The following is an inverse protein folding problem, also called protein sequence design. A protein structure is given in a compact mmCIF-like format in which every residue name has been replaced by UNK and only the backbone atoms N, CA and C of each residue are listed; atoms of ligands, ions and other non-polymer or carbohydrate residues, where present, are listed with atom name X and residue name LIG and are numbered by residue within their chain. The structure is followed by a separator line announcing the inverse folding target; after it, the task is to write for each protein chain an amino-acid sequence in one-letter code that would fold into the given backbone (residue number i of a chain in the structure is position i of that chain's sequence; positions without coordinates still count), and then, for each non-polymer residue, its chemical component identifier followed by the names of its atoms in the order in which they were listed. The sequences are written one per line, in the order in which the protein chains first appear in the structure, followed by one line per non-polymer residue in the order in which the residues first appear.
data_IF_532040821787
#
_entry.id   IF_532040821787
#
_cell.length_a   1.000
_cell.length_b   1.000
_cell.length_c   1.000
_cell.angle_alpha   90.00
_cell.angle_beta   90.00
_cell.angle_gamma   90.00
#
_symmetry.space_group_name_H-M   'P 1'
#
loop_
_entity.id
_entity.type
_entity.pdbx_description
1 polymer ?
#
# COMPACT_ATOMS: atom_id res chain seq x y z
N UNK A 1 -14.57 -22.17 6.55
CA UNK A 1 -14.13 -20.76 6.76
C UNK A 1 -14.94 -19.77 5.71
N UNK A 2 -16.02 -19.20 5.75
CA UNK A 2 -16.49 -17.90 4.38
C UNK A 2 -15.62 -17.01 4.78
N UNK A 3 -14.73 -17.22 3.25
CA UNK A 3 -13.69 -15.89 2.69
C UNK A 3 -14.97 -14.80 2.55
N UNK A 4 -16.08 -14.73 2.67
CA UNK A 4 -16.96 -13.47 1.92
C UNK A 4 -16.29 -12.40 2.98
N UNK A 5 -17.21 -13.40 4.31
CA UNK A 5 -17.50 -12.73 5.65
C UNK A 5 -16.07 -12.34 6.50
N UNK A 6 -14.73 -12.27 5.58
CA UNK A 6 -13.47 -12.01 6.40
C UNK A 6 -13.67 -10.51 6.51
N UNK A 7 -13.23 -10.35 7.92
CA UNK A 7 -12.96 -8.85 8.01
C UNK A 7 -11.73 -8.08 8.06
N UNK A 8 -10.46 -8.94 8.47
CA UNK A 8 -9.01 -9.00 8.55
C UNK A 8 -8.44 -9.79 7.40
N UNK A 9 -7.26 -9.53 7.43
CA UNK A 9 -5.84 -9.92 6.80
C UNK A 9 -4.59 -10.04 7.79
N UNK A 10 -4.19 -11.01 7.90
CA UNK A 10 -2.50 -11.25 8.52
C UNK A 10 -1.41 -11.90 7.47
N UNK A 11 -0.81 -10.96 6.87
CA UNK A 11 0.43 -10.97 6.32
C UNK A 11 1.95 -11.16 7.16
N UNK A 12 2.23 -12.24 6.60
CA UNK A 12 3.62 -12.78 7.87
C UNK A 12 4.56 -12.18 6.82
N UNK A 13 5.59 -11.29 6.86
CA UNK A 13 6.62 -10.86 6.15
C UNK A 13 7.81 -11.52 6.84
N UNK A 14 8.40 -12.48 6.32
CA UNK A 14 9.94 -13.19 6.77
C UNK A 14 10.99 -12.75 6.84
N UNK A 15 10.83 -11.78 5.72
CA UNK A 15 12.25 -11.03 5.47
C UNK A 15 11.85 -9.60 4.09
N UNK A 16 12.36 -8.42 4.44
CA UNK A 16 12.51 -8.00 3.51
C UNK A 16 13.42 -6.87 3.24
N UNK A 17 13.79 -6.14 2.18
CA UNK A 17 15.40 -5.57 1.91
C UNK A 17 15.56 -4.47 3.13
N UNK A 18 14.52 -4.16 3.60
CA UNK A 18 14.75 -2.83 5.15
C UNK A 18 14.63 -3.70 6.09
N UNK A 19 14.56 -5.23 5.90
CA UNK A 19 14.63 -6.11 7.30
C UNK A 19 15.73 -7.11 7.21
N UNK A 20 17.18 -6.41 7.19
CA UNK A 20 17.94 -7.31 7.21
C UNK A 20 18.27 -8.93 8.40
N UNK A 21 17.93 -8.19 9.22
CA UNK A 21 17.93 -8.95 10.53
C UNK A 21 16.89 -10.09 10.60
N UNK A 22 16.31 -10.00 9.77
CA UNK A 22 15.39 -11.87 9.25
C UNK A 22 13.88 -11.58 10.18
N UNK A 23 14.08 -10.44 11.56
CA UNK A 23 12.72 -10.42 11.82
C UNK A 23 11.29 -10.96 11.32
N UNK A 24 10.89 -11.72 11.73
CA UNK A 24 9.48 -11.84 11.39
C UNK A 24 8.80 -10.92 11.31
N UNK A 25 7.90 -10.35 10.61
CA UNK A 25 7.11 -9.23 10.88
C UNK A 25 5.42 -9.14 10.46
N UNK A 26 4.46 -9.14 10.95
CA UNK A 26 3.25 -9.49 11.14
C UNK A 26 2.61 -7.87 10.20
N UNK A 27 1.63 -8.01 9.59
CA UNK A 27 0.57 -6.86 8.73
C UNK A 27 -0.92 -7.60 8.81
N UNK A 28 -1.25 -6.42 9.88
CA UNK A 28 -2.65 -6.72 9.95
C UNK A 28 -3.01 -5.48 9.20
N UNK A 29 -4.23 -5.69 8.20
CA UNK A 29 -5.43 -5.16 7.43
C UNK A 29 -6.10 -5.12 7.21
N UNK A 30 -7.07 -4.36 7.41
CA UNK A 30 -8.48 -4.16 7.48
C UNK A 30 -9.50 -4.11 6.44
N UNK A 31 -10.85 -4.99 6.20
CA UNK A 31 -11.49 -4.42 5.04
C UNK A 31 -11.91 -2.96 4.78
N UNK A 32 -11.61 -2.24 3.62
CA UNK A 32 -11.94 -1.34 3.87
C UNK A 32 -13.44 -0.73 3.24
N UNK A 33 -13.55 -1.52 2.60
CA UNK A 33 -15.31 -1.26 2.10
C UNK A 33 -15.44 -1.08 0.96
N UNK A 34 -14.26 -0.46 0.42
CA UNK A 34 -14.04 -0.21 -1.16
C UNK A 34 -13.98 -1.32 -1.90
N UNK A 35 -14.48 -1.61 -2.91
CA UNK A 35 -15.15 -2.47 -4.11
C UNK A 35 -13.86 -3.40 -4.78
N UNK A 36 -12.87 -2.05 -4.86
CA UNK A 36 -12.04 -2.98 -5.84
C UNK A 36 -10.38 -2.65 -4.82
N UNK A 37 -10.65 -1.49 -4.38
CA UNK A 37 -9.28 -0.86 -3.64
C UNK A 37 -9.33 -1.74 -1.95
N UNK A 38 -9.38 -3.09 -1.73
CA UNK A 38 -9.77 -4.03 -0.38
C UNK A 38 -8.47 -4.86 -0.14
N UNK A 39 -8.10 -4.92 1.04
CA UNK A 39 -6.65 -5.65 1.10
C UNK A 39 -7.33 -6.97 1.40
N UNK A 40 -8.02 -6.98 2.12
CA UNK A 40 -8.86 -8.27 2.31
C UNK A 40 -9.55 -8.66 1.14
N UNK A 41 -10.11 -8.46 0.60
CA UNK A 41 -10.30 -8.62 -1.04
C UNK A 41 -9.36 -9.12 -2.07
N UNK A 42 -7.77 -8.50 -2.05
CA UNK A 42 -6.71 -8.58 -2.59
C UNK A 42 -5.86 -10.26 -1.76
N UNK A 43 -6.29 -10.16 -0.23
CA UNK A 43 -5.99 -11.59 0.01
C UNK A 43 -6.37 -12.63 -0.14
N UNK A 44 -7.84 -13.00 -0.55
CA UNK A 44 -8.84 -13.67 -0.90
C UNK A 44 -8.30 -14.14 -2.41
N UNK A 45 -7.90 -12.94 -3.10
CA UNK A 45 -7.86 -13.24 -4.72
C UNK A 45 -6.68 -13.98 -4.64
N UNK A 46 -5.45 -13.73 -3.76
CA UNK A 46 -3.78 -14.47 -3.85
C UNK A 46 -5.04 -15.64 -2.90
N UNK A 47 -5.15 -16.18 -1.91
CA UNK A 47 -5.68 -17.19 -1.81
C UNK A 47 -6.55 -18.36 -2.94
N UNK A 48 -7.40 -17.70 -3.77
CA UNK A 48 -7.65 -17.89 -4.64
C UNK A 48 -6.71 -18.28 -5.97
N UNK A 49 -6.06 -18.14 -6.72
CA UNK A 49 -4.82 -17.90 -7.47
C UNK A 49 -4.19 -19.02 -6.87
N UNK A 50 -3.82 -19.13 -5.91
CA UNK A 50 -3.05 -20.24 -5.01
C UNK A 50 -3.56 -21.29 -5.18
N UNK A 51 -4.11 -21.95 -5.06
CA UNK A 51 -5.18 -22.80 -4.97
C UNK A 51 -4.58 -23.83 -3.67
N UNK A 52 -4.33 -25.07 -3.85
CA UNK A 52 -3.68 -25.85 -2.79
C UNK A 52 -2.19 -25.79 -2.86
N UNK A 53 -1.66 -24.64 -3.28
CA UNK A 53 -0.07 -24.77 -3.20
C UNK A 53 0.06 -24.53 -1.88
N UNK A 54 1.63 -25.05 -1.21
CA UNK A 54 1.94 -25.16 -0.17
C UNK A 54 2.29 -23.95 0.41
N UNK A 55 1.63 -23.98 1.54
CA UNK A 55 1.81 -22.64 2.50
C UNK A 55 3.14 -21.92 3.44
N UNK A 56 4.31 -22.87 2.59
CA UNK A 56 5.96 -22.36 2.85
C UNK A 56 6.04 -21.76 1.60
N UNK A 57 5.44 -21.69 0.58
CA UNK A 57 5.23 -20.56 -0.64
C UNK A 57 5.59 -19.03 -0.90
N UNK A 58 6.00 -18.42 -1.21
CA UNK A 58 5.60 -16.71 -1.00
C UNK A 58 4.32 -16.62 -1.06
N UNK A 59 3.76 -15.69 -0.74
CA UNK A 59 2.30 -15.29 -0.79
C UNK A 59 1.94 -15.21 -2.43
N UNK A 60 2.68 -14.40 -3.21
CA UNK A 60 2.48 -13.96 -4.33
C UNK A 60 2.77 -15.13 -5.60
N UNK A 61 2.69 -16.16 -5.05
CA UNK A 61 2.77 -18.04 -6.43
C UNK A 61 1.27 -17.96 -6.59
N UNK A 62 1.62 -18.55 -7.53
CA UNK A 62 0.08 -18.90 -8.20
C UNK A 62 0.19 -20.21 -9.13
N UNK A 63 -0.68 -21.47 -9.38
CA UNK A 63 -0.40 -21.86 -11.10
C UNK A 63 -1.20 -21.08 -12.20
N UNK A 64 0.01 -21.21 -12.91
CA UNK A 64 -0.97 -20.61 -14.43
C UNK A 64 -1.27 -21.64 -15.33
N UNK A 65 -2.11 -21.29 -16.43
CA UNK A 65 -2.98 -22.38 -16.77
C UNK A 65 -2.55 -23.61 -17.26
N UNK A 66 -1.05 -23.32 -17.82
CA UNK A 66 -0.24 -24.49 -18.32
C UNK A 66 -0.14 -25.66 -16.44
N UNK A 67 -0.25 -25.33 -16.09
CA UNK A 67 -0.19 -26.05 -14.36
C UNK A 67 1.61 -25.78 -13.60
N UNK A 68 1.84 -24.68 -14.29
CA UNK A 68 3.34 -24.61 -13.98
C UNK A 68 3.12 -23.80 -12.62
N UNK A 69 4.34 -23.62 -11.28
CA UNK A 69 3.99 -22.71 -10.53
C UNK A 69 4.92 -20.99 -10.62
N UNK A 70 4.51 -20.25 -11.03
CA UNK A 70 4.87 -18.79 -11.49
C UNK A 70 4.42 -18.04 -10.01
N UNK A 71 5.36 -16.96 -9.93
CA UNK A 71 5.42 -15.46 -8.86
C UNK A 71 5.10 -14.43 -9.64
N UNK A 72 3.93 -13.78 -9.23
CA UNK A 72 3.71 -11.96 -9.78
C UNK A 72 5.31 -11.64 -8.92
N UNK A 73 5.78 -10.83 -10.47
CA UNK A 73 6.50 -10.62 -11.16
C UNK A 73 6.45 -8.96 -10.46
N UNK A 74 7.92 -8.19 -10.49
CA UNK A 74 8.02 -6.75 -10.55
C UNK A 74 7.31 -5.99 -11.83
N UNK A 75 7.47 -6.56 -12.71
CA UNK A 75 7.30 -6.03 -14.09
C UNK A 75 6.11 -6.61 -14.48
N UNK A 76 5.66 -7.72 -13.93
CA UNK A 76 4.36 -7.94 -14.08
C UNK A 76 3.04 -6.74 -13.36
N UNK A 77 3.64 -6.30 -12.26
CA UNK A 77 2.90 -5.49 -11.41
C UNK A 77 3.12 -4.15 -12.22
N UNK A 78 4.54 -4.02 -12.87
CA UNK A 78 4.81 -2.48 -13.77
C UNK A 78 3.96 -2.41 -14.64
N UNK A 79 4.02 -3.30 -15.73
CA UNK A 79 3.21 -3.42 -16.80
C UNK A 79 1.53 -3.29 -16.89
N UNK A 80 0.99 -3.94 -15.58
CA UNK A 80 -0.06 -3.59 -15.33
C UNK A 80 -0.40 -1.72 -14.84
N UNK A 81 0.28 -0.95 -14.23
CA UNK A 81 -0.10 0.27 -13.81
C UNK A 81 0.21 0.93 -14.59
N UNK A 82 1.32 0.79 -15.58
CA UNK A 82 1.67 1.76 -16.99
C UNK A 82 0.25 1.28 -17.72
N UNK A 83 -0.18 0.39 -17.91
CA UNK A 83 -1.41 0.26 -18.78
C UNK A 83 -2.95 0.99 -18.56
N UNK A 84 -3.09 0.91 -16.95
CA UNK A 84 -4.02 1.61 -16.17
C UNK A 84 -3.68 3.27 -16.53
N UNK A 85 -2.21 3.62 -16.11
CA UNK A 85 -1.59 5.12 -16.66
C UNK A 85 -2.26 5.13 -17.95
N UNK A 86 -1.86 4.40 -19.36
CA UNK A 86 -2.28 4.76 -20.25
C UNK A 86 -4.21 5.03 -20.25
N UNK A 87 -4.61 4.23 -20.26
CA UNK A 87 -5.95 4.54 -20.05
C UNK A 87 -6.69 5.26 -19.40
N UNK A 88 -6.06 5.53 -18.40
CA UNK A 88 -6.38 6.74 -17.67
C UNK A 88 -5.79 8.46 -18.30
N UNK A 89 -5.29 7.86 -19.34
CA UNK A 89 -4.59 9.49 -19.82
C UNK A 89 -3.54 9.77 -19.53
N UNK A 90 -2.58 9.03 -18.80
CA UNK A 90 -1.53 9.81 -17.86
C UNK A 90 -0.02 9.09 -18.77
N UNK A 91 0.84 9.91 -18.61
CA UNK A 91 2.41 8.93 -18.98
C UNK A 91 2.48 7.48 -18.11
N UNK A 92 2.68 6.78 -19.20
CA UNK A 92 2.98 5.53 -18.25
C UNK A 92 4.31 5.35 -17.92
N UNK A 93 5.26 6.38 -18.07
CA UNK A 93 6.72 6.24 -17.60
C UNK A 93 6.99 6.96 -16.69
N UNK A 94 5.40 7.53 -16.05
CA UNK A 94 5.76 8.65 -15.00
C UNK A 94 5.51 7.07 -14.06
N UNK A 95 5.15 6.26 -13.62
CA UNK A 95 4.42 5.22 -13.38
C UNK A 95 5.68 3.93 -12.84
N UNK A 96 5.46 3.31 -12.03
CA UNK A 96 5.79 1.70 -11.84
C UNK A 96 5.59 1.24 -10.60
N UNK A 97 6.38 0.17 -10.19
CA UNK A 97 6.33 -0.68 -8.56
C UNK A 97 6.41 0.21 -7.34
N UNK A 98 6.98 1.41 -7.77
CA UNK A 98 7.71 1.98 -6.72
C UNK A 98 6.81 3.55 -6.44
N UNK A 99 6.21 3.69 -7.18
CA UNK A 99 4.74 4.84 -7.42
C UNK A 99 3.88 4.38 -6.70
N UNK A 100 3.55 2.84 -6.40
CA UNK A 100 2.78 2.58 -5.21
C UNK A 100 2.70 3.02 -4.35
N UNK A 101 3.89 3.39 -3.83
CA UNK A 101 4.11 3.70 -2.32
C UNK A 101 4.91 5.16 -2.31
N UNK A 102 5.22 6.29 -3.01
CA UNK A 102 4.77 7.19 -3.20
C UNK A 102 3.29 8.00 -3.28
N UNK A 103 2.26 7.37 -3.99
CA UNK A 103 0.86 7.22 -4.33
C UNK A 103 0.19 7.29 -3.01
N UNK A 104 0.87 5.83 -2.15
CA UNK A 104 0.11 5.93 -1.71
C UNK A 104 0.51 6.50 0.29
N UNK A 105 1.33 7.19 0.15
CA UNK A 105 1.65 7.90 1.20
C UNK A 105 1.31 8.89 1.26
N UNK A 106 1.15 9.46 -0.04
CA UNK A 106 0.69 11.05 -0.18
C UNK A 106 -0.37 10.89 -0.02
N UNK A 107 -1.70 10.01 -0.73
CA UNK A 107 -2.79 9.80 -0.62
C UNK A 107 -3.47 9.46 0.87
N UNK A 108 -2.56 8.76 1.87
CA UNK A 108 -2.49 8.78 3.86
C UNK A 108 -2.52 10.47 4.11
N UNK A 109 -1.31 11.25 4.04
CA UNK A 109 -0.94 12.55 3.86
C UNK A 109 -2.20 13.30 3.69
N UNK A 110 -2.41 13.30 2.43
CA UNK A 110 -3.91 14.39 1.52
C UNK A 110 -5.02 13.87 2.55
N UNK A 111 -5.36 12.35 3.18
CA UNK A 111 -6.62 11.76 4.19
C UNK A 111 -6.20 12.11 5.52
N UNK A 112 -5.30 13.23 5.76
CA UNK A 112 -4.95 13.45 7.30
C UNK A 112 -4.62 12.48 8.20
N UNK A 113 -4.12 11.26 7.83
CA UNK A 113 -3.42 10.41 8.48
C UNK A 113 -2.02 11.28 9.23
N UNK A 114 -1.59 10.65 10.12
CA UNK A 114 -0.55 11.37 11.02
C UNK A 114 0.73 10.44 10.60
N UNK A 115 2.14 11.37 10.65
CA UNK A 115 2.97 10.73 10.06
C UNK A 115 3.66 10.04 10.26
N UNK A 116 3.17 9.42 12.29
CA UNK A 116 3.83 8.41 13.03
C UNK A 116 2.78 7.20 12.32
N UNK A 117 1.95 7.12 11.97
CA UNK A 117 1.08 5.79 11.53
C UNK A 117 1.47 5.88 9.90
N UNK A 118 1.70 7.17 8.92
CA UNK A 118 1.94 6.64 7.79
C UNK A 118 3.81 5.73 7.61
N UNK A 119 4.54 6.46 8.42
CA UNK A 119 5.72 6.11 8.94
C UNK A 119 5.55 4.19 9.16
N UNK A 120 4.43 4.14 10.43
CA UNK A 120 4.55 2.86 10.47
C UNK A 120 4.13 1.68 9.78
N UNK A 121 2.78 2.58 8.95
CA UNK A 121 2.02 1.53 7.78
C UNK A 121 3.49 1.06 7.26
N UNK A 122 4.09 1.82 6.08
CA UNK A 122 4.60 1.86 4.80
C UNK A 122 6.27 1.15 5.20
N UNK A 123 6.27 0.63 6.79
CA UNK A 123 7.51 0.03 7.76
C UNK A 123 9.17 1.04 7.31
N UNK A 124 8.66 2.30 7.22
CA UNK A 124 10.11 3.53 7.40
C UNK A 124 10.57 3.21 8.20
N UNK A 125 12.01 2.66 8.56
CA UNK A 125 12.87 2.91 9.67
C UNK A 125 13.14 4.36 10.01
N UNK A 126 13.24 5.59 9.47
CA UNK A 126 13.43 6.68 9.69
C UNK A 126 12.66 7.27 8.81
N UNK A 127 12.89 8.98 9.17
CA UNK A 127 11.81 9.96 8.29
C UNK A 127 11.84 10.08 6.95
N UNK A 128 12.78 8.86 6.07
CA UNK A 128 12.33 8.34 4.33
C UNK A 128 10.89 8.93 4.13
N UNK A 129 10.14 8.37 4.74
CA UNK A 129 8.64 8.34 4.02
C UNK A 129 8.52 9.84 3.67
N UNK A 130 9.14 11.05 4.23
CA UNK A 130 8.86 12.61 4.00
C UNK A 130 8.49 12.89 2.72
N UNK A 131 10.48 11.91 1.89
CA UNK A 131 9.91 12.05 0.68
C UNK A 131 8.81 11.32 -0.39
N UNK A 132 8.47 10.80 0.37
CA UNK A 132 6.79 9.46 -0.74
C UNK A 132 5.71 10.82 -0.70
N UNK A 133 5.64 11.43 0.42
CA UNK A 133 5.01 12.50 0.73
C UNK A 133 5.04 13.79 -0.04
N UNK A 134 4.07 14.26 -0.91
CA UNK A 134 4.15 15.03 -1.81
C UNK A 134 2.56 16.10 -1.42
N UNK A 135 3.30 17.27 -1.71
CA UNK A 135 2.07 18.45 -1.02
C UNK A 135 1.77 18.75 -2.77
N UNK A 136 0.41 18.55 -2.50
CA UNK A 136 -0.15 18.89 -3.48
C UNK A 136 -1.03 20.32 -3.70
N UNK A 137 -1.13 21.01 -4.50
CA UNK A 137 -1.60 23.07 -4.79
C UNK A 137 -2.96 23.04 -3.77
N UNK A 138 -3.72 22.40 -3.22
CA UNK A 138 -4.52 22.07 -2.33
C UNK A 138 -4.23 22.32 -1.14
N UNK A 139 -2.75 21.59 -0.76
CA UNK A 139 -1.94 21.51 0.74
C UNK A 139 -1.47 23.16 0.82
N UNK A 140 -0.55 23.30 -0.44
CA UNK A 140 0.23 24.10 -0.09
C UNK A 140 -1.17 25.77 0.18
N UNK A 141 -1.73 25.82 -0.77
CA UNK A 141 -2.95 26.44 -0.40
C UNK A 141 -3.82 26.71 0.88
N UNK A 142 -3.72 26.21 1.62
CA UNK A 142 -4.28 25.64 3.16
C UNK A 142 -3.22 25.91 3.91
N UNK A 143 -1.98 25.97 3.51
CA UNK A 143 -1.03 26.30 4.58
C UNK A 143 -0.78 27.76 4.30
N UNK A 144 -0.75 28.44 2.95
CA UNK A 144 -0.45 29.89 3.04
C UNK A 144 -1.81 30.71 3.90
N UNK A 145 -3.20 30.10 3.54
CA UNK A 145 -4.15 30.14 4.36
C UNK A 145 -4.22 30.55 5.91
N UNK A 146 -3.32 29.50 6.57
CA UNK A 146 -3.11 29.30 8.32
C UNK A 146 -2.22 29.82 8.67
N UNK A 147 -1.26 30.27 7.67
CA UNK A 147 -0.03 30.92 7.89
C UNK A 147 -0.36 32.39 7.86
N UNK A 148 -1.36 32.94 7.36
CA UNK A 148 -1.84 34.34 7.51
C UNK A 148 -3.03 34.78 8.74
N UNK A 149 -3.45 33.44 8.71
CA UNK A 149 -4.67 33.16 10.12
C UNK A 149 -4.21 33.61 11.79
N UNK A 150 -3.68 32.89 11.74
CA UNK A 150 -2.42 32.86 12.98
C UNK A 150 -3.10 31.95 14.13
N UNK A 151 -4.17 31.20 13.47
CA UNK A 151 -5.56 30.20 14.19
C UNK A 151 -4.39 29.21 14.74
N UNK A 152 -4.67 29.22 15.91
CA UNK A 152 -3.68 28.16 17.06
C UNK A 152 -4.56 27.49 17.55
N UNK A 153 -4.96 25.82 16.88
CA UNK A 153 -5.86 24.71 17.40
C UNK A 153 -5.22 24.83 18.81
N UNK A 154 -6.02 25.33 19.75
CA UNK A 154 -5.62 24.50 21.38
C UNK A 154 -5.42 23.29 21.74
N UNK A 155 -4.62 23.05 21.79
CA UNK A 155 -4.90 21.50 21.83
C UNK A 155 -4.87 21.16 23.33
N UNK A 156 -5.57 21.47 24.09
CA UNK A 156 -5.87 21.39 25.41
C UNK A 156 -5.86 20.04 25.19
N UNK A 157 -5.04 19.52 26.32
CA UNK A 157 -5.26 18.08 26.83
C UNK A 157 -6.38 17.51 27.67
N UNK A 158 -7.57 16.67 27.47
CA UNK A 158 -8.07 16.23 28.09
C UNK A 158 -8.25 14.81 28.74
#
# INVERSE_FOLDING_TARGET
MDAAAATTVHIRLRGSKTNQSGLTTARMLRRSGHRFLCPVLGAILLLRARQNLPMDLPAATYRSEIGAIESVSARRVANKIQEAAILSGGDPKAYSTHSLRSGGATNMYRSGVDALTIQFHGRWASDTFKIYTRLCTESVSAIAARMVSGVKSSTTLQ
#
